data_IF_119661125397
#
_entry.id   IF_119661125397
#
_cell.length_a   1.000
_cell.length_b   1.000
_cell.length_c   1.000
_cell.angle_alpha   90.00
_cell.angle_beta   90.00
_cell.angle_gamma   90.00
#
_symmetry.space_group_name_H-M   'P 1'
#
loop_
_entity.id
_entity.type
_entity.pdbx_description
1 polymer ?
#
# COMPACT_ATOMS: atom_id res chain seq x y z
N UNK A 1 -13.95 0.06 -36.57
CA UNK A 1 -13.41 0.70 -35.36
C UNK A 1 -12.84 -0.08 -34.51
N UNK A 2 -11.70 -0.25 -34.72
CA UNK A 2 -10.72 -1.13 -33.55
C UNK A 2 -11.34 -0.80 -31.92
N UNK A 3 -11.61 -0.85 -31.47
CA UNK A 3 -12.24 -0.49 -29.76
C UNK A 3 -10.65 -0.76 -29.71
N UNK A 4 -10.68 0.11 -28.93
CA UNK A 4 -9.15 0.16 -28.05
C UNK A 4 -9.57 -0.88 -26.63
N UNK A 5 -8.89 -1.28 -26.33
CA UNK A 5 -8.85 -2.40 -25.25
C UNK A 5 -8.59 -2.36 -24.20
N UNK A 6 -9.29 -0.92 -23.46
CA UNK A 6 -8.69 -0.23 -22.43
C UNK A 6 -8.60 -1.71 -21.58
N UNK A 7 -7.14 -2.21 -20.91
CA UNK A 7 -7.40 -3.03 -19.69
C UNK A 7 -7.13 -2.54 -18.62
N UNK A 8 -8.80 -2.68 -18.26
CA UNK A 8 -9.35 -2.53 -16.87
C UNK A 8 -8.34 -3.04 -15.63
N UNK A 9 -7.29 -2.96 -15.24
CA UNK A 9 -6.94 -3.42 -13.67
C UNK A 9 -7.91 -3.05 -12.43
N UNK A 10 -8.92 -3.61 -12.09
CA UNK A 10 -9.77 -3.26 -11.02
C UNK A 10 -8.97 -3.75 -10.42
N UNK A 11 -8.87 -2.74 -8.76
CA UNK A 11 -8.54 -3.15 -7.29
C UNK A 11 -9.25 -4.47 -7.42
N UNK A 12 -7.94 -5.47 -6.27
CA UNK A 12 -8.57 -6.59 -5.39
C UNK A 12 -8.97 -6.06 -4.20
N UNK A 13 -10.69 -6.51 -4.73
CA UNK A 13 -10.83 -5.98 -3.09
C UNK A 13 -10.69 -6.44 -2.10
N UNK A 14 -9.96 -5.27 -0.99
CA UNK A 14 -9.19 -5.92 0.38
C UNK A 14 -8.06 -5.67 -0.01
N UNK A 15 -6.97 -6.24 -1.23
CA UNK A 15 -6.22 -6.04 -1.21
C UNK A 15 -5.21 -4.61 -0.70
N UNK A 16 -5.79 -3.38 -0.60
CA UNK A 16 -5.33 -2.42 0.01
C UNK A 16 -4.05 -2.40 0.82
N UNK A 17 -3.07 -1.61 0.68
CA UNK A 17 -2.01 -1.64 1.76
C UNK A 17 -2.44 -1.08 2.89
N UNK A 18 -2.30 -1.85 3.86
CA UNK A 18 -2.77 -1.16 5.19
C UNK A 18 -1.95 -0.15 6.20
N UNK A 19 -2.57 0.84 6.68
CA UNK A 19 -1.80 1.37 8.19
C UNK A 19 -2.40 1.47 9.38
N UNK A 20 -1.27 0.30 9.54
CA UNK A 20 -1.61 -0.38 11.21
C UNK A 20 -1.26 1.49 12.14
N UNK A 21 -2.30 1.39 13.00
CA UNK A 21 -1.72 2.74 13.69
C UNK A 21 -1.61 2.04 15.73
N UNK A 22 -0.27 2.00 15.42
CA UNK A 22 0.16 1.68 17.24
C UNK A 22 -0.42 3.36 17.84
N UNK A 23 -1.02 3.08 19.12
CA UNK A 23 -1.52 4.19 19.73
C UNK A 23 -0.61 5.07 19.80
N UNK A 24 -0.93 6.24 18.61
CA UNK A 24 -0.11 7.39 19.35
C UNK A 24 -0.02 8.26 17.47
N UNK A 25 1.11 9.30 17.23
CA UNK A 25 2.05 9.64 16.13
C UNK A 25 2.16 8.31 15.18
N UNK A 26 2.07 8.31 13.87
CA UNK A 26 2.75 8.00 12.65
C UNK A 26 3.82 9.01 12.34
N UNK A 27 5.08 7.90 12.23
CA UNK A 27 5.52 8.33 11.08
C UNK A 27 5.41 8.29 9.60
N UNK A 28 5.67 9.16 8.99
CA UNK A 28 5.46 9.05 7.47
C UNK A 28 6.45 8.12 6.30
N UNK A 29 6.57 7.26 6.31
CA UNK A 29 7.05 6.55 5.30
C UNK A 29 8.11 7.15 4.29
N UNK A 30 9.18 7.13 3.66
CA UNK A 30 10.35 7.85 3.26
C UNK A 30 9.15 8.17 1.75
N UNK A 31 8.90 6.65 1.15
CA UNK A 31 7.86 6.84 -0.35
C UNK A 31 7.22 7.83 -0.21
N UNK A 32 6.03 8.18 0.95
CA UNK A 32 5.09 9.29 1.07
C UNK A 32 5.45 10.70 1.67
N UNK A 33 6.87 11.07 1.33
CA UNK A 33 7.82 12.03 1.63
C UNK A 33 7.76 12.51 0.78
N UNK A 34 7.05 13.18 -0.42
CA UNK A 34 7.07 13.66 -1.40
C UNK A 34 7.18 15.15 -1.51
N UNK A 35 7.48 16.12 -2.18
CA UNK A 35 7.53 17.50 -1.93
C UNK A 35 6.27 17.83 -2.92
N UNK A 36 5.69 18.89 -2.35
CA UNK A 36 4.96 19.63 -2.49
C UNK A 36 3.08 18.35 -3.37
N UNK A 37 3.17 17.38 -2.62
CA UNK A 37 2.31 16.20 -2.52
C UNK A 37 1.33 16.94 -1.12
N UNK A 38 0.03 16.64 -1.80
CA UNK A 38 -1.28 16.78 -0.50
C UNK A 38 -1.43 14.87 0.16
N UNK A 39 -1.18 14.99 1.36
CA UNK A 39 -1.71 14.12 2.21
C UNK A 39 -2.90 14.37 2.92
N UNK A 40 -4.10 13.19 2.58
CA UNK A 40 -5.52 13.74 3.48
C UNK A 40 -5.98 12.63 3.76
N UNK A 41 -6.78 12.97 4.95
CA UNK A 41 -7.95 11.62 5.56
C UNK A 41 -9.11 11.87 4.92
N UNK A 42 -9.56 10.84 4.81
CA UNK A 42 -10.79 10.05 3.55
C UNK A 42 -11.81 9.44 5.03
N UNK A 43 -13.03 10.01 4.69
CA UNK A 43 -13.85 8.77 5.58
C UNK A 43 -14.27 7.66 5.29
N UNK A 44 -14.30 6.34 6.28
CA UNK A 44 -14.57 5.13 5.40
C UNK A 44 -15.47 4.89 5.04
N UNK A 45 -16.79 5.71 5.04
CA UNK A 45 -17.83 5.21 4.38
C UNK A 45 -17.82 5.86 2.61
N UNK A 46 -16.53 6.22 2.88
CA UNK A 46 -16.74 6.82 0.85
C UNK A 46 -14.94 5.79 0.49
N UNK A 47 -15.21 6.11 -0.67
CA UNK A 47 -13.90 5.55 -1.84
C UNK A 47 -12.99 6.74 -1.54
N UNK A 48 -11.33 6.70 -1.55
CA UNK A 48 -10.62 7.27 -1.15
C UNK A 48 -10.35 8.23 -2.73
N UNK A 49 -10.17 9.59 -2.44
CA UNK A 49 -10.36 10.27 -3.83
C UNK A 49 -9.41 11.72 -3.04
N UNK A 50 -8.91 11.86 -4.32
CA UNK A 50 -7.86 13.23 -4.45
C UNK A 50 -8.46 14.18 -5.28
N UNK A 51 -9.65 14.41 -5.12
CA UNK A 51 -10.58 15.19 -5.90
C UNK A 51 -10.58 16.57 -4.77
N UNK A 52 -9.64 17.87 -4.57
CA UNK A 52 -10.06 18.82 -3.84
C UNK A 52 -11.51 19.61 -3.95
N UNK A 53 -12.32 19.66 -2.91
CA UNK A 53 -13.39 20.20 -2.73
C UNK A 53 -13.01 21.23 -2.07
N UNK A 54 -14.28 22.56 -2.15
CA UNK A 54 -13.67 24.17 -1.60
C UNK A 54 -13.90 24.38 0.10
N UNK A 55 -14.28 22.95 0.49
CA UNK A 55 -14.45 22.74 1.78
C UNK A 55 -13.15 21.64 2.39
N UNK A 56 -12.16 21.82 1.77
CA UNK A 56 -11.26 20.88 1.92
C UNK A 56 -10.44 21.43 2.38
N UNK A 57 -9.95 22.28 3.80
CA UNK A 57 -9.00 22.51 4.26
C UNK A 57 -7.61 22.26 3.89
N UNK A 58 -6.64 22.97 3.77
CA UNK A 58 -5.30 22.29 3.80
C UNK A 58 -4.16 23.00 3.94
N UNK A 59 -3.49 22.21 5.12
CA UNK A 59 -2.35 23.25 5.43
C UNK A 59 -1.11 23.11 4.71
N UNK A 60 -0.27 24.06 4.85
CA UNK A 60 1.25 24.05 3.95
C UNK A 60 2.29 24.03 4.82
N UNK A 61 3.09 22.95 4.73
CA UNK A 61 4.45 23.19 5.84
C UNK A 61 4.92 23.95 4.77
N UNK A 62 5.77 24.70 5.66
CA UNK A 62 6.90 25.94 5.00
C UNK A 62 8.38 25.27 4.63
N UNK A 63 8.56 24.70 6.03
CA UNK A 63 10.18 24.09 5.95
C UNK A 63 10.25 23.02 7.69
N UNK A 64 10.72 22.50 7.62
CA UNK A 64 11.35 21.59 8.97
C UNK A 64 10.40 20.62 9.28
N UNK A 65 10.89 20.24 10.19
CA UNK A 65 9.96 18.78 11.06
C UNK A 65 8.67 19.49 11.26
N UNK A 66 7.29 18.27 10.70
CA UNK A 66 6.35 18.34 11.36
C UNK A 66 5.31 17.66 12.37
N UNK A 67 4.63 18.38 13.12
CA UNK A 67 3.58 17.51 13.97
C UNK A 67 2.40 17.58 13.29
N UNK A 68 1.58 16.73 13.04
CA UNK A 68 0.33 17.34 12.10
C UNK A 68 -1.34 16.60 12.02
N UNK A 69 -2.08 17.21 12.59
CA UNK A 69 -3.12 16.00 12.75
C UNK A 69 -3.88 16.23 11.28
N UNK A 70 -4.36 15.30 10.78
CA UNK A 70 -4.95 14.75 9.66
C UNK A 70 -6.15 14.73 9.77
N UNK A 71 -6.84 14.34 10.87
CA UNK A 71 -7.72 15.37 11.39
C UNK A 71 -8.67 16.56 11.01
N UNK A 72 -7.99 17.54 11.44
CA UNK A 72 -8.07 18.82 11.14
C UNK A 72 -8.27 19.38 9.81
N UNK A 73 -7.60 18.75 9.14
CA UNK A 73 -6.98 19.19 7.62
C UNK A 73 -6.03 18.49 6.54
N UNK A 74 -5.65 18.40 5.36
CA UNK A 74 -5.21 18.24 4.90
C UNK A 74 -3.67 18.81 5.04
N UNK A 75 -2.25 17.98 4.52
CA UNK A 75 -1.12 18.70 4.46
C UNK A 75 -0.60 18.35 3.10
N UNK A 76 0.04 19.79 2.62
CA UNK A 76 0.95 20.34 1.48
C UNK A 76 2.23 19.78 2.40
N UNK A 77 3.05 18.82 1.87
CA UNK A 77 4.56 18.44 2.40
C UNK A 77 5.44 20.48 1.78
N UNK A 78 6.19 20.58 2.47
CA UNK A 78 7.13 21.06 2.00
C UNK A 78 8.15 20.92 0.62
N UNK A 79 8.86 21.75 0.17
CA UNK A 79 9.98 21.61 -0.58
C UNK A 79 11.05 20.37 -0.24
N UNK A 80 11.33 20.36 1.09
CA UNK A 80 12.21 19.92 1.86
C UNK A 80 11.47 19.21 3.24
N UNK A 81 11.04 17.87 2.88
CA UNK A 81 10.55 17.36 3.96
C UNK A 81 11.74 16.62 5.07
N UNK A 82 11.88 17.49 6.09
CA UNK A 82 12.36 16.77 6.92
C UNK A 82 11.98 15.51 8.13
N UNK A 83 11.27 15.41 8.67
CA UNK A 83 10.26 14.56 9.57
C UNK A 83 8.60 15.01 9.23
N UNK A 84 8.06 13.93 9.20
CA UNK A 84 6.55 14.17 9.64
C UNK A 84 5.90 13.09 10.26
N UNK A 85 5.27 13.84 11.29
CA UNK A 85 4.75 12.56 12.04
C UNK A 85 2.93 13.05 12.37
N UNK A 86 2.26 12.15 12.08
CA UNK A 86 0.98 12.30 11.54
C UNK A 86 -0.20 11.92 12.44
N UNK A 87 -1.16 12.37 13.50
CA UNK A 87 -1.82 12.11 14.30
C UNK A 87 -2.85 11.29 13.48
N UNK A 88 -2.88 10.57 13.16
CA UNK A 88 -4.38 9.85 11.83
C UNK A 88 -6.05 9.59 12.73
N UNK A 89 -6.69 9.98 12.27
CA UNK A 89 -8.09 9.14 12.90
C UNK A 89 -8.01 7.82 13.08
N UNK A 90 -8.05 6.85 13.81
CA UNK A 90 -8.60 5.64 13.84
C UNK A 90 -9.08 4.99 12.70
N UNK A 91 -10.04 5.53 11.92
CA UNK A 91 -10.30 4.58 10.68
C UNK A 91 -10.64 5.50 9.19
N UNK A 92 -10.56 5.36 8.34
CA UNK A 92 -10.56 5.49 6.58
C UNK A 92 -9.70 5.95 6.35
N UNK A 93 -9.52 6.17 5.43
CA UNK A 93 -8.06 6.25 4.36
C UNK A 93 -6.83 7.52 4.31
N UNK A 94 -5.70 7.21 4.16
CA UNK A 94 -5.00 8.18 4.10
C UNK A 94 -4.88 8.09 2.62
N UNK A 95 -4.98 8.99 1.87
CA UNK A 95 -4.66 9.59 0.43
C UNK A 95 -3.48 10.43 0.08
N UNK A 96 -2.11 10.10 -0.52
CA UNK A 96 -1.73 10.44 -1.14
C UNK A 96 -1.77 11.16 -2.72
N UNK A 97 -1.68 12.34 -2.83
CA UNK A 97 -2.15 13.41 -4.16
C UNK A 97 -1.40 14.24 -4.69
N UNK A 98 -0.79 13.85 -6.04
CA UNK A 98 -0.43 15.19 -6.75
C UNK A 98 -1.98 15.41 -7.54
N UNK A 99 -1.81 16.65 -7.19
CA UNK A 99 -3.25 17.37 -7.75
C UNK A 99 -4.07 16.72 -8.01
N UNK A 100 -4.71 16.07 -8.52
CA UNK A 100 -6.01 14.98 -8.91
C UNK A 100 -5.33 13.26 -9.39
N UNK A 101 -4.25 13.32 -9.53
CA UNK A 101 -3.48 11.58 -9.33
C UNK A 101 -3.29 10.85 -7.82
N UNK A 102 -3.71 10.23 -7.83
CA UNK A 102 -3.37 9.23 -6.57
C UNK A 102 -2.37 8.90 -6.52
N UNK A 103 -1.14 8.95 -5.63
CA UNK A 103 0.14 8.26 -5.71
C UNK A 103 0.00 7.00 -4.74
N UNK A 104 -0.61 7.12 -3.75
CA UNK A 104 -0.23 6.12 -2.44
C UNK A 104 -2.25 6.00 -1.70
N UNK A 105 -2.72 4.79 -1.67
CA UNK A 105 -3.77 4.91 -0.50
C UNK A 105 -3.31 3.72 -0.06
N UNK A 106 -3.41 4.42 1.53
CA UNK A 106 -3.68 3.13 2.57
C UNK A 106 -4.99 3.24 3.12
N UNK A 107 -5.80 2.04 3.68
CA UNK A 107 -6.55 2.03 4.19
C UNK A 107 -6.18 1.74 5.88
N UNK A 108 -7.08 2.60 6.88
CA UNK A 108 -6.69 2.70 8.15
C UNK A 108 -7.31 1.54 8.52
N UNK A 109 -6.77 0.69 9.64
CA UNK A 109 -6.85 -0.67 10.48
C UNK A 109 -6.31 -0.30 11.72
N UNK A 110 -6.44 -0.70 12.93
CA UNK A 110 -6.01 -1.28 13.94
C UNK A 110 -5.22 -2.58 13.66
N UNK A 111 -3.96 -2.33 14.27
CA UNK A 111 -3.34 -3.56 13.76
C UNK A 111 -1.91 -3.38 13.99
N UNK A 112 -0.66 -4.12 13.74
CA UNK A 112 0.40 -4.27 12.84
C UNK A 112 0.65 -2.85 12.31
N UNK A 113 1.63 -2.14 12.20
CA UNK A 113 2.53 -0.93 11.22
C UNK A 113 3.82 -1.66 10.39
N UNK A 114 2.67 -2.73 9.39
CA UNK A 114 4.18 -3.45 8.42
C UNK A 114 3.93 -2.37 6.83
N UNK A 115 4.76 -1.83 6.38
CA UNK A 115 4.82 -1.61 5.66
C UNK A 115 5.63 -2.27 4.56
N UNK A 116 5.19 -1.80 2.87
CA UNK A 116 6.33 -2.10 2.26
C UNK A 116 6.60 -1.02 1.59
N UNK A 117 7.90 -1.11 1.07
CA UNK A 117 8.78 -0.49 0.43
C UNK A 117 8.11 0.89 -1.25
N UNK A 118 7.33 -0.56 -1.90
CA UNK A 118 6.48 -0.33 -2.75
C UNK A 118 5.21 -0.37 -2.46
N UNK A 119 4.45 0.64 -3.31
CA UNK A 119 2.51 0.20 -3.02
C UNK A 119 1.97 -0.29 -3.81
N UNK A 120 0.58 -1.36 -3.69
CA UNK A 120 0.34 -1.80 -4.62
C UNK A 120 -1.20 -1.11 -5.00
N UNK A 121 -1.54 -0.46 -4.53
CA UNK A 121 -2.62 0.70 -4.27
C UNK A 121 -3.83 0.23 -4.44
N UNK A 122 -3.51 -1.13 -3.52
CA UNK A 122 -5.18 -2.16 -3.85
C UNK A 122 -5.40 -2.77 -5.04
N UNK A 123 -4.58 -2.62 -6.13
CA UNK A 123 -4.38 -3.07 -7.27
C UNK A 123 -3.43 -4.42 -7.48
N UNK A 124 -1.82 -4.22 -7.44
CA UNK A 124 -1.14 -5.24 -7.20
C UNK A 124 0.53 -4.90 -7.17
N UNK A 125 1.20 -5.14 -6.52
CA UNK A 125 2.80 -5.06 -6.44
C UNK A 125 3.30 -5.04 -7.97
N UNK A 126 3.90 -4.44 -8.81
CA UNK A 126 4.45 -4.45 -9.69
C UNK A 126 6.04 -4.67 -9.77
N UNK A 127 7.01 -4.58 -8.66
CA UNK A 127 8.09 -4.91 -8.57
C UNK A 127 8.53 -5.97 -7.94
N UNK A 128 9.62 -6.53 -8.89
CA UNK A 128 9.56 -8.15 -8.42
C UNK A 128 10.51 -8.29 -7.04
N UNK A 129 11.31 -7.22 -6.79
CA UNK A 129 12.35 -6.85 -5.50
C UNK A 129 11.44 -5.86 -5.21
N UNK A 130 11.05 -6.18 -3.24
CA UNK A 130 10.57 -5.05 -2.44
C UNK A 130 10.84 -5.48 -1.04
N UNK A 131 11.06 -4.80 -0.14
CA UNK A 131 11.19 -4.89 0.97
C UNK A 131 9.94 -4.73 2.28
N UNK A 132 9.62 -5.44 2.82
CA UNK A 132 8.89 -5.42 3.95
C UNK A 132 9.52 -5.12 5.18
N UNK A 133 8.91 -3.78 5.79
CA UNK A 133 9.24 -3.14 6.78
C UNK A 133 8.26 -3.45 8.44
N UNK A 134 9.07 -3.98 9.21
CA UNK A 134 8.60 -4.40 10.71
C UNK A 134 8.64 -2.77 11.00
N UNK A 135 7.90 -2.24 11.19
CA UNK A 135 7.91 -0.70 12.32
C UNK A 135 7.25 -1.17 13.77
N UNK A 136 7.28 -2.38 14.33
CA UNK A 136 6.46 -3.05 15.67
C UNK A 136 8.24 -3.01 16.60
N UNK A 137 7.84 -3.32 17.81
CA UNK A 137 8.83 -3.61 18.86
C UNK A 137 9.02 -4.58 19.26
N UNK A 138 8.29 -5.47 18.12
CA UNK A 138 8.41 -7.21 18.37
C UNK A 138 8.72 -7.75 17.23
N UNK A 139 8.81 -9.27 16.95
CA UNK A 139 9.24 -9.97 15.64
C UNK A 139 7.90 -10.56 15.13
N UNK A 140 7.73 -9.74 13.51
CA UNK A 140 6.20 -10.32 13.26
C UNK A 140 6.95 -11.39 11.94
N UNK A 141 5.51 -12.37 11.98
CA UNK A 141 5.93 -13.61 10.91
C UNK A 141 5.57 -12.96 9.50
N UNK A 142 5.80 -13.35 8.73
CA UNK A 142 5.57 -13.26 6.96
C UNK A 142 5.13 -14.70 6.52
N UNK A 143 4.11 -14.29 6.17
CA UNK A 143 3.43 -15.55 5.40
C UNK A 143 3.16 -15.80 4.46
N UNK A 144 2.60 -16.48 3.51
CA UNK A 144 2.57 -16.74 2.05
C UNK A 144 1.10 -17.35 1.85
N UNK A 145 0.30 -16.91 0.81
CA UNK A 145 -0.65 -17.56 0.26
C UNK A 145 -1.04 -17.38 -0.80
N UNK A 146 -1.16 -18.49 -1.40
CA UNK A 146 -1.24 -19.09 -2.93
C UNK A 146 -3.41 -19.23 -3.12
N UNK A 147 -3.20 -18.22 -3.95
CA UNK A 147 -4.30 -18.37 -4.37
C UNK A 147 -4.89 -18.54 -6.00
N UNK A 148 -5.81 -18.92 -6.46
CA UNK A 148 -6.03 -19.22 -8.51
C UNK A 148 -6.20 -20.46 -9.01
N UNK A 149 -6.89 -20.48 -10.00
CA UNK A 149 -7.42 -21.33 -11.17
C UNK A 149 -6.36 -21.98 -11.94
N UNK A 150 -5.33 -21.81 -11.92
CA UNK A 150 -4.18 -22.38 -12.46
C UNK A 150 -4.51 -23.87 -12.36
N UNK A 151 -3.52 -24.86 -13.22
CA UNK A 151 -3.41 -26.03 -12.62
C UNK A 151 -2.39 -26.47 -12.21
N UNK A 152 -1.47 -25.51 -11.73
CA UNK A 152 -0.64 -25.36 -10.44
C UNK A 152 -0.17 -23.84 -10.21
N UNK A 153 0.41 -23.43 -8.72
CA UNK A 153 0.86 -22.60 -8.78
C UNK A 153 2.20 -22.58 -8.34
N UNK A 154 3.10 -23.54 -9.10
CA UNK A 154 4.30 -23.39 -9.25
C UNK A 154 4.37 -23.02 -10.53
N UNK A 155 4.29 -21.62 -10.97
CA UNK A 155 3.97 -20.53 -11.79
C UNK A 155 4.92 -19.44 -10.58
N UNK A 156 4.88 -19.49 -9.34
CA UNK A 156 5.19 -18.26 -8.49
C UNK A 156 6.33 -19.05 -8.18
N UNK A 157 7.84 -18.19 -7.91
CA UNK A 157 9.12 -17.66 -7.09
C UNK A 157 9.09 -17.18 -6.46
N UNK A 158 9.47 -17.42 -5.01
CA UNK A 158 9.56 -16.45 -3.70
C UNK A 158 10.59 -16.50 -2.98
N UNK A 159 11.42 -15.72 -2.53
CA UNK A 159 12.31 -15.73 -1.84
C UNK A 159 11.92 -14.55 -0.79
N UNK A 160 12.47 -14.90 0.44
CA UNK A 160 12.23 -13.70 1.53
C UNK A 160 12.48 -14.62 2.78
N UNK A 161 12.76 -13.86 4.10
CA UNK A 161 12.26 -14.50 5.23
C UNK A 161 11.07 -15.40 6.00
N UNK A 162 10.73 -15.66 6.56
CA UNK A 162 9.32 -16.20 7.24
C UNK A 162 8.92 -15.23 8.59
N UNK A 163 9.76 -14.08 8.90
CA UNK A 163 9.80 -13.48 9.84
C UNK A 163 10.52 -11.98 9.48
N UNK A 164 10.31 -11.13 10.28
CA UNK A 164 10.89 -9.86 10.01
C UNK A 164 11.18 -9.24 11.88
N UNK A 165 12.36 -9.12 12.28
CA UNK A 165 13.11 -8.63 13.68
C UNK A 165 12.27 -6.97 14.54
N UNK A 166 11.94 -6.98 15.09
CA UNK A 166 11.70 -5.72 15.13
C UNK A 166 12.47 -4.71 14.76
N UNK A 167 11.85 -3.55 14.21
CA UNK A 167 12.39 -2.59 13.90
C UNK A 167 13.20 -2.79 12.65
N UNK A 168 12.88 -3.76 11.99
CA UNK A 168 13.82 -3.91 11.02
C UNK A 168 12.92 -3.92 9.25
N UNK A 169 13.86 -4.25 8.13
CA UNK A 169 13.25 -4.78 7.26
C UNK A 169 14.00 -5.67 6.53
N UNK A 170 13.18 -6.84 5.73
CA UNK A 170 13.82 -7.52 4.82
C UNK A 170 13.24 -7.43 3.31
N UNK A 171 14.31 -7.77 2.88
CA UNK A 171 13.77 -7.94 1.38
C UNK A 171 13.11 -9.38 1.36
N UNK A 172 11.87 -9.16 -0.17
CA UNK A 172 11.58 -10.03 -0.70
C UNK A 172 11.60 -10.23 -2.05
N UNK A 173 12.04 -11.37 -2.48
CA UNK A 173 11.94 -11.14 -4.16
C UNK A 173 10.61 -12.00 -4.36
N UNK A 174 9.50 -11.71 -5.75
CA UNK A 174 8.50 -12.60 -6.34
C UNK A 174 8.73 -12.24 -7.98
N UNK A 175 9.06 -13.63 -8.06
CA UNK A 175 9.18 -14.01 -9.68
C UNK A 175 7.96 -14.90 -10.12
N UNK A 176 7.09 -14.41 -11.25
CA UNK A 176 5.78 -14.98 -12.43
C UNK A 176 6.50 -15.79 -13.76
N UNK A 177 6.08 -16.61 -13.42
CA UNK A 177 6.04 -17.64 -14.77
C UNK A 177 4.49 -17.31 -15.54
N UNK A 178 4.21 -16.50 -16.56
CA UNK A 178 3.10 -15.64 -17.58
C UNK A 178 3.26 -17.52 -18.16
N UNK A 179 3.72 -18.19 -18.32
CA UNK A 179 3.68 -19.16 -19.44
C UNK A 179 1.66 -19.71 -19.59
N UNK A 180 1.95 -19.98 -21.00
CA UNK A 180 0.47 -20.13 -21.55
C UNK A 180 -0.53 -19.03 -21.33
N UNK A 181 0.00 -17.71 -20.81
CA UNK A 181 -0.76 -16.63 -20.87
C UNK A 181 -1.81 -16.64 -19.29
N UNK A 182 -1.34 -16.96 -18.81
CA UNK A 182 -1.56 -16.68 -17.38
C UNK A 182 -1.17 -15.70 -16.66
N UNK A 183 -2.33 -14.81 -15.55
CA UNK A 183 -2.17 -13.65 -15.44
C UNK A 183 -1.73 -14.07 -14.05
N UNK A 184 -0.36 -12.98 -13.48
CA UNK A 184 -0.69 -13.09 -11.65
C UNK A 184 -0.80 -11.50 -10.74
N UNK A 185 -1.38 -11.48 -9.55
CA UNK A 185 -0.87 -10.34 -8.85
C UNK A 185 -0.89 -11.26 -7.73
N UNK A 186 0.06 -9.67 -7.04
CA UNK A 186 0.87 -9.65 -5.56
C UNK A 186 0.54 -8.49 -5.05
N UNK A 187 -0.05 -8.99 -3.68
CA UNK A 187 -0.18 -7.80 -2.36
C UNK A 187 -0.17 -8.52 -1.05
N UNK A 188 0.12 -7.15 -0.67
CA UNK A 188 0.59 -7.41 0.81
C UNK A 188 -0.53 -7.04 1.83
N UNK A 189 -0.88 -8.21 2.52
CA UNK A 189 -2.03 -7.18 4.02
C UNK A 189 -1.27 -7.58 5.07
N UNK A 190 -1.55 -6.92 6.36
CA UNK A 190 -1.55 -7.43 7.70
C UNK A 190 -2.54 -8.16 8.29
N UNK A 191 -1.97 -9.27 9.56
CA UNK A 191 -2.97 -9.58 10.64
C UNK A 191 -2.79 -9.50 11.93
N UNK A 192 -3.40 -9.82 12.88
CA UNK A 192 -2.93 -9.80 14.58
C UNK A 192 -1.07 -10.72 14.68
N UNK A 193 -1.15 -11.27 13.93
CA UNK A 193 0.17 -11.79 13.30
C UNK A 193 1.35 -12.06 13.05
N UNK A 194 1.07 -10.90 11.46
CA UNK A 194 1.89 -10.33 11.04
C UNK A 194 1.94 -9.93 9.90
N UNK A 195 2.93 -10.18 8.97
CA UNK A 195 2.18 -9.66 7.02
C UNK A 195 1.97 -11.03 6.39
N UNK A 196 1.18 -10.64 5.65
CA UNK A 196 0.32 -11.89 4.84
C UNK A 196 0.80 -11.47 3.10
N UNK A 197 1.71 -12.26 2.56
CA UNK A 197 1.98 -12.21 1.11
C UNK A 197 0.99 -12.88 0.00
N UNK A 198 0.24 -12.13 -0.59
CA UNK A 198 -0.73 -12.95 -1.17
C UNK A 198 -0.16 -13.36 -2.58
N UNK A 199 -0.41 -14.15 -3.29
CA UNK A 199 -0.03 -14.30 -4.42
C UNK A 199 -1.41 -15.04 -5.37
N UNK A 200 -1.95 -14.01 -6.37
CA UNK A 200 -3.43 -14.64 -7.39
C UNK A 200 -2.35 -15.31 -8.57
N UNK A 201 -3.09 -16.28 -9.06
CA UNK A 201 -2.49 -16.52 -10.31
C UNK A 201 -3.70 -17.30 -11.16
N UNK A 202 -4.11 -16.71 -12.01
CA UNK A 202 -5.61 -17.12 -13.06
C UNK A 202 -5.35 -17.35 -14.53
N UNK A 203 -6.27 -18.21 -14.98
CA UNK A 203 -5.73 -18.89 -16.44
C UNK A 203 -6.77 -17.45 -17.50
N UNK A 204 -6.45 -17.15 -18.51
CA UNK A 204 -6.83 -16.41 -19.83
C UNK A 204 -8.21 -16.70 -19.25
N UNK A 205 -8.73 -15.71 -20.68
CA UNK A 205 -10.08 -16.20 -21.13
C UNK A 205 -10.17 -17.38 -22.19
N UNK A 206 -10.41 -18.34 -21.98
CA UNK A 206 -10.23 -19.53 -22.68
C UNK A 206 -9.58 -20.69 -21.74
N UNK A 207 -8.91 -20.62 -20.56
CA UNK A 207 -8.58 -21.42 -19.54
C UNK A 207 -7.03 -21.35 -19.70
N UNK A 208 -6.22 -22.35 -19.22
CA UNK A 208 -4.96 -22.70 -19.37
C UNK A 208 -4.83 -24.09 -20.14
N UNK A 209 -4.04 -24.24 -20.74
CA UNK A 209 -3.46 -25.65 -21.58
C UNK A 209 -3.10 -26.41 -20.67
#
# INVERSE_FOLDING_TARGET
DQGDARSWRLPIKASESWLGLPSGNWSVPDRMLIPNVRISHGNPDFDPSCVKTSSMDTHTNLDGPIDWNLGTASLILSSNPISVNLTIPSEGWVAVCEGREMIEVLRIKEGLDIQSSVSGMGIAIDSETFSIENRENMTVTVSREWSGDVPSLDVWYVEGPDSIAANQSAEVTVTFDSGGGVLGSVWLTTDDNGAILHLAARCPSGGCT
#
